data_IF_715013550244
#
_entry.id   IF_715013550244
#
_cell.length_a   1.000
_cell.length_b   1.000
_cell.length_c   1.000
_cell.angle_alpha   90.00
_cell.angle_beta   90.00
_cell.angle_gamma   90.00
#
_symmetry.space_group_name_H-M   'P 1'
#
loop_
_entity.id
_entity.type
_entity.pdbx_description
1 polymer ?
#
# COMPACT_ATOMS: atom_id res chain seq x y z
N UNK A 1 23.70 -14.27 -0.76
CA UNK A 1 22.84 -13.12 -1.20
C UNK A 1 21.52 -13.46 -2.21
N UNK A 2 21.77 -14.10 -3.39
CA UNK A 2 21.25 -14.59 -4.36
C UNK A 2 20.12 -15.16 -3.96
N UNK A 3 20.45 -16.27 -3.12
CA UNK A 3 19.39 -17.35 -2.64
C UNK A 3 18.53 -16.66 -1.84
N UNK A 4 18.87 -16.39 -0.90
CA UNK A 4 18.12 -15.19 0.12
C UNK A 4 17.23 -14.55 -0.64
N UNK A 5 18.05 -13.76 -1.56
CA UNK A 5 16.63 -12.50 -2.36
C UNK A 5 15.80 -13.14 -3.00
N UNK A 6 16.02 -14.20 -3.99
CA UNK A 6 15.22 -14.94 -4.18
C UNK A 6 13.59 -15.96 -3.69
N UNK A 7 14.40 -16.42 -2.29
CA UNK A 7 13.58 -17.01 -1.62
C UNK A 7 12.52 -15.53 -0.52
N UNK A 8 13.16 -14.75 -0.43
CA UNK A 8 12.29 -13.71 0.25
C UNK A 8 11.74 -13.24 -0.72
N UNK A 9 12.03 -12.51 -1.66
CA UNK A 9 11.15 -12.44 -2.84
C UNK A 9 9.72 -12.93 -3.28
N UNK A 10 9.98 -13.90 -3.40
CA UNK A 10 8.67 -14.86 -3.66
C UNK A 10 7.93 -15.46 -2.40
N UNK A 11 7.80 -15.26 -1.23
CA UNK A 11 7.33 -15.12 -0.38
C UNK A 11 6.64 -14.15 -0.02
N UNK A 12 7.12 -12.72 0.20
CA UNK A 12 7.25 -11.24 0.06
C UNK A 12 6.52 -10.63 -0.91
N UNK A 13 6.58 -11.60 -2.04
CA UNK A 13 6.01 -10.76 -3.55
C UNK A 13 4.81 -11.15 -3.67
N UNK A 14 4.02 -12.17 -3.04
CA UNK A 14 2.55 -12.37 -3.38
C UNK A 14 2.13 -11.69 -1.84
N UNK A 15 2.45 -11.51 -1.09
CA UNK A 15 2.20 -10.23 0.53
C UNK A 15 2.15 -8.69 0.05
N UNK A 16 3.04 -8.27 -1.06
CA UNK A 16 3.35 -7.05 -1.11
C UNK A 16 2.48 -6.93 -2.12
N UNK A 17 2.06 -8.13 -3.19
CA UNK A 17 0.94 -7.98 -4.15
C UNK A 17 -0.19 -7.43 -3.91
N UNK A 18 -0.84 -8.36 -2.82
CA UNK A 18 -1.84 -8.59 -2.56
C UNK A 18 -2.35 -6.73 -1.78
N UNK A 19 -0.77 -6.44 -0.45
CA UNK A 19 -1.12 -4.85 0.19
C UNK A 19 -1.20 -4.23 -1.67
N UNK A 20 -0.11 -4.34 -2.49
CA UNK A 20 -0.57 -3.04 -3.52
C UNK A 20 -2.07 -3.28 -4.24
N UNK A 21 -2.26 -4.25 -4.59
CA UNK A 21 -3.97 -4.23 -4.85
C UNK A 21 -4.80 -3.70 -3.81
N UNK A 22 -4.90 -4.02 -2.21
CA UNK A 22 -6.10 -3.48 -1.50
C UNK A 22 -5.89 -2.17 -1.75
N UNK A 23 -4.32 -1.73 -1.21
CA UNK A 23 -4.47 -0.50 -1.38
C UNK A 23 -4.54 0.42 -2.44
N UNK A 24 -4.24 -0.34 -3.79
CA UNK A 24 -4.96 0.63 -5.18
C UNK A 24 -6.41 0.62 -5.25
N UNK A 25 -6.64 -0.26 -4.75
CA UNK A 25 -8.78 -0.44 -4.60
C UNK A 25 -9.24 0.58 -3.12
N UNK A 26 -8.34 0.41 -2.22
CA UNK A 26 -8.85 2.07 -1.45
C UNK A 26 -8.90 2.94 -1.57
N UNK A 27 -7.74 3.00 -2.51
CA UNK A 27 -7.57 4.46 -3.30
C UNK A 27 -8.69 5.06 -4.12
N UNK A 28 -8.84 4.32 -4.94
CA UNK A 28 -10.03 4.38 -6.14
C UNK A 28 -11.72 4.23 -5.24
N UNK A 29 -11.71 3.31 -4.16
CA UNK A 29 -12.58 3.39 -3.79
C UNK A 29 -12.99 5.14 -3.05
N UNK A 30 -12.07 5.53 -2.57
CA UNK A 30 -11.89 7.05 -2.21
C UNK A 30 -11.98 8.38 -2.64
N UNK A 31 -11.76 7.69 -4.22
CA UNK A 31 -12.06 8.93 -5.85
C UNK A 31 -13.30 8.77 -6.05
N UNK A 32 -13.97 7.88 -5.67
CA UNK A 32 -15.81 7.41 -6.05
C UNK A 32 -16.33 8.11 -4.57
N UNK A 33 -15.72 7.46 -3.56
CA UNK A 33 -16.33 8.37 -2.56
C UNK A 33 -16.43 10.17 -2.13
N UNK A 34 -15.64 10.58 -3.06
CA UNK A 34 -15.41 12.39 -3.18
C UNK A 34 -16.56 13.07 -4.08
N UNK A 35 -16.66 11.95 -5.21
CA UNK A 35 -17.97 12.27 -6.01
C UNK A 35 -19.21 12.33 -5.61
N UNK A 36 -19.32 11.25 -4.64
CA UNK A 36 -20.82 11.00 -3.75
C UNK A 36 -20.96 12.42 -2.45
N UNK A 37 -22.31 12.58 -2.74
CA UNK A 37 -22.97 13.50 -2.08
C UNK A 37 -22.66 13.20 -0.07
N UNK A 38 -22.34 13.88 0.55
CA UNK A 38 -22.37 13.86 1.60
C UNK A 38 -23.66 13.33 2.28
N UNK A 39 -23.70 12.03 2.81
CA UNK A 39 -24.98 11.02 3.59
C UNK A 39 -24.97 12.27 4.39
N UNK A 40 -26.17 12.90 4.87
CA UNK A 40 -27.11 13.75 5.40
C UNK A 40 -27.37 12.74 6.18
N UNK A 41 -26.66 11.97 7.10
CA UNK A 41 -27.33 11.25 8.30
C UNK A 41 -27.55 12.10 9.69
N UNK A 42 -28.91 11.64 9.63
CA UNK A 42 -29.35 12.60 10.99
C UNK A 42 -28.65 12.53 12.16
N UNK A 43 -28.05 13.18 12.82
CA UNK A 43 -27.13 13.26 14.28
C UNK A 43 -28.81 12.55 14.99
N UNK A 44 -27.61 10.90 15.91
CA UNK A 44 -28.90 10.52 16.82
C UNK A 44 -29.28 11.33 17.71
N UNK A 45 -30.83 11.52 17.97
CA UNK A 45 -31.38 12.39 19.15
C UNK A 45 -30.49 12.72 20.49
N UNK A 46 -29.80 14.36 20.44
CA UNK A 46 -28.95 14.62 21.91
C UNK A 46 -27.54 14.58 21.69
N UNK A 47 -27.46 13.94 20.28
CA UNK A 47 -25.82 13.80 20.21
C UNK A 47 -25.63 15.20 19.81
N UNK A 48 -24.71 16.17 20.08
CA UNK A 48 -24.07 17.18 19.65
C UNK A 48 -22.75 17.35 19.71
N UNK A 49 -22.38 17.55 18.64
CA UNK A 49 -20.91 17.38 18.45
C UNK A 49 -20.24 18.74 18.97
N UNK A 50 -19.41 18.17 19.81
CA UNK A 50 -18.28 19.22 20.66
C UNK A 50 -17.81 20.05 19.66
N UNK A 51 -17.77 21.00 20.10
CA UNK A 51 -16.62 22.46 19.13
C UNK A 51 -15.19 21.82 19.00
N UNK A 52 -14.32 20.80 19.80
CA UNK A 52 -13.57 20.74 19.44
C UNK A 52 -13.09 19.78 18.63
N UNK A 53 -14.37 19.09 18.24
CA UNK A 53 -14.34 17.70 17.44
C UNK A 53 -14.94 17.91 16.10
N UNK A 54 -14.58 17.24 15.00
CA UNK A 54 -15.12 16.87 13.64
C UNK A 54 -16.32 15.95 13.99
N UNK A 55 -17.47 15.83 13.77
CA UNK A 55 -17.67 14.09 13.75
C UNK A 55 -18.49 13.94 13.05
N UNK A 56 -18.01 12.82 11.89
CA UNK A 56 -18.38 12.27 10.66
C UNK A 56 -19.50 11.24 11.19
N UNK A 57 -20.39 11.25 10.65
CA UNK A 57 -21.62 9.71 10.73
C UNK A 57 -20.62 8.55 9.85
N UNK A 58 -21.12 7.53 10.18
CA UNK A 58 -20.64 6.32 9.91
C UNK A 58 -20.99 5.88 7.87
N UNK A 59 -20.46 5.62 7.66
CA UNK A 59 -20.71 5.37 6.23
C UNK A 59 -21.72 4.13 6.18
N UNK A 60 -22.69 4.61 5.26
CA UNK A 60 -23.60 3.42 5.02
C UNK A 60 -22.87 2.15 4.35
N UNK A 61 -23.67 0.84 4.78
CA UNK A 61 -22.66 -0.42 4.18
C UNK A 61 -22.47 -0.55 2.90
N UNK A 62 -23.27 -0.07 1.99
CA UNK A 62 -23.50 -0.62 0.66
C UNK A 62 -22.42 1.14 -0.33
N UNK A 63 -22.14 2.00 0.97
CA UNK A 63 -21.47 3.18 0.27
C UNK A 63 -20.22 2.87 -0.49
N UNK A 64 -19.92 3.37 -1.47
CA UNK A 64 -18.27 3.65 -1.41
C UNK A 64 -17.37 3.97 -0.15
N UNK A 65 -17.61 4.66 0.85
CA UNK A 65 -17.39 5.46 2.05
C UNK A 65 -16.63 4.11 2.76
N UNK A 66 -17.59 2.96 2.88
CA UNK A 66 -17.59 1.42 3.45
C UNK A 66 -16.74 0.45 3.18
N UNK A 67 -16.51 0.75 1.85
CA UNK A 67 -15.43 -0.07 0.89
C UNK A 67 -13.72 0.59 1.52
N UNK A 68 -13.80 1.84 1.07
CA UNK A 68 -12.40 2.52 1.78
C UNK A 68 -12.16 1.91 3.32
N UNK A 69 -12.58 2.41 4.14
CA UNK A 69 -12.99 1.20 5.17
C UNK A 69 -11.90 -0.09 5.80
N UNK A 70 -12.67 -0.76 4.74
CA UNK A 70 -12.80 -2.31 4.62
C UNK A 70 -11.28 -2.41 3.81
N UNK A 71 -11.28 -2.01 2.81
CA UNK A 71 -9.89 -2.17 2.17
C UNK A 71 -8.58 -1.75 3.00
N UNK A 72 -8.93 -0.80 3.75
CA UNK A 72 -7.96 0.14 4.77
C UNK A 72 -7.71 -1.23 5.17
N UNK A 73 -8.42 -2.24 6.34
CA UNK A 73 -8.52 -3.23 7.52
C UNK A 73 -7.46 -4.05 6.46
N UNK A 74 -8.20 -4.55 5.13
CA UNK A 74 -7.50 -5.22 4.29
C UNK A 74 -5.91 -5.76 4.09
N UNK A 75 -6.13 -4.30 3.52
CA UNK A 75 -4.50 -3.90 3.81
C UNK A 75 -3.29 -3.72 4.70
N UNK A 76 -3.98 -3.51 5.63
CA UNK A 76 -3.46 -3.16 7.34
C UNK A 76 -2.73 -4.77 7.66
N UNK A 77 -3.52 -5.70 7.21
CA UNK A 77 -3.96 -6.65 7.85
C UNK A 77 -4.53 -6.91 8.77
N UNK A 78 -5.10 -5.94 9.51
CA UNK A 78 -6.10 -6.26 10.86
C UNK A 78 -7.25 -7.00 10.84
N UNK A 79 -7.99 -7.12 9.55
CA UNK A 79 -9.00 -8.39 9.63
C UNK A 79 -8.46 -9.51 10.07
N UNK A 80 -6.97 -9.79 9.72
CA UNK A 80 -6.71 -11.18 10.26
C UNK A 80 -5.88 -10.95 11.69
N UNK A 81 -5.89 -9.64 12.55
CA UNK A 81 -5.33 -9.96 13.88
C UNK A 81 -3.73 -9.33 13.77
N UNK A 82 -3.14 -10.13 14.96
CA UNK A 82 -2.02 -9.27 15.06
C UNK A 82 -0.97 -9.79 14.36
N UNK A 83 -1.22 -11.06 13.90
CA UNK A 83 -0.63 -12.13 13.26
C UNK A 83 -0.46 -10.99 11.38
N UNK A 84 -2.02 -10.65 10.94
CA UNK A 84 -1.80 -10.11 9.87
C UNK A 84 -0.97 -8.84 9.63
N UNK A 85 -0.82 -7.85 10.89
CA UNK A 85 -0.57 -6.95 10.96
C UNK A 85 1.12 -6.88 10.88
N UNK A 86 1.74 -7.77 11.56
CA UNK A 86 2.77 -8.51 12.06
C UNK A 86 3.39 -8.49 9.97
N UNK A 87 2.64 -9.66 9.27
CA UNK A 87 2.97 -10.28 8.15
C UNK A 87 3.16 -8.80 7.07
N UNK A 88 2.31 -7.47 7.25
CA UNK A 88 2.14 -6.29 6.38
C UNK A 88 3.00 -5.53 6.76
N UNK A 89 3.59 -5.53 7.94
CA UNK A 89 4.60 -4.70 8.65
C UNK A 89 6.01 -5.18 7.88
N UNK A 90 6.22 -6.55 8.03
CA UNK A 90 7.50 -7.11 7.58
C UNK A 90 7.74 -7.19 6.19
N UNK A 91 6.50 -7.15 5.14
CA UNK A 91 5.82 -6.98 3.94
C UNK A 91 7.01 -5.04 3.66
N UNK A 92 6.13 -4.58 4.43
CA UNK A 92 6.95 -3.28 4.09
C UNK A 92 8.49 -3.10 4.34
N UNK A 93 8.98 -3.75 5.33
CA UNK A 93 10.07 -3.65 5.76
C UNK A 93 11.05 -4.64 4.23
N UNK A 94 10.72 -5.91 4.17
CA UNK A 94 10.92 -6.21 2.96
C UNK A 94 11.01 -5.77 1.96
N UNK A 95 9.88 -4.28 1.27
CA UNK A 95 9.31 -4.06 -0.06
C UNK A 95 10.82 -2.65 -0.01
N UNK A 96 11.68 -1.96 1.09
CA UNK A 96 12.05 -1.36 1.65
C UNK A 96 13.65 -1.58 1.37
N UNK A 97 13.54 -2.92 2.10
CA UNK A 97 15.21 -3.94 1.83
C UNK A 97 14.95 -3.74 -0.15
N UNK A 98 13.97 -4.51 -0.52
CA UNK A 98 14.18 -5.04 -2.15
C UNK A 98 13.95 -3.67 -2.67
N UNK A 99 13.70 -2.36 -2.80
CA UNK A 99 14.17 -1.06 -3.38
C UNK A 99 15.14 -0.63 -3.31
N UNK A 100 15.79 -0.23 -1.87
CA UNK A 100 17.04 0.03 -1.72
C UNK A 100 18.19 -0.76 -2.51
N UNK A 101 18.20 -2.43 -2.38
CA UNK A 101 19.13 -3.42 -2.96
C UNK A 101 19.18 -3.49 -4.50
N UNK A 102 17.72 -3.21 -4.90
CA UNK A 102 17.64 -2.94 -6.73
C UNK A 102 17.99 -1.95 -7.29
N UNK A 103 17.62 -0.54 -6.62
CA UNK A 103 18.70 0.76 -7.33
C UNK A 103 19.83 0.50 -6.70
N UNK A 104 20.59 0.27 -5.50
CA UNK A 104 21.92 -0.14 -5.60
C UNK A 104 22.46 -0.88 -7.03
N UNK A 105 22.52 -2.29 -7.04
CA UNK A 105 22.72 -2.83 -8.08
C UNK A 105 22.53 -2.17 -9.35
N UNK A 106 21.32 -1.31 -9.55
CA UNK A 106 21.36 -0.63 -10.97
C UNK A 106 22.15 0.60 -10.67
N UNK A 107 22.35 1.18 -10.18
CA UNK A 107 23.35 2.26 -9.61
C UNK A 107 25.43 1.78 -9.84
N UNK A 108 25.51 0.65 -9.40
CA UNK A 108 26.52 -0.14 -9.54
C UNK A 108 26.79 -0.15 -10.79
N UNK A 109 25.84 -1.17 -11.71
CA UNK A 109 25.57 -1.27 -13.19
C UNK A 109 25.57 -0.05 -13.85
N UNK A 110 25.30 1.01 -13.80
CA UNK A 110 26.10 2.47 -14.58
C UNK A 110 26.53 2.96 -14.07
N UNK A 111 27.06 3.28 -13.07
CA UNK A 111 28.50 3.45 -12.34
C UNK A 111 29.86 2.61 -13.66
N UNK A 112 29.81 1.72 -13.43
CA UNK A 112 30.26 0.66 -14.54
C UNK A 112 30.32 0.67 -15.77
N UNK A 113 29.34 0.93 -16.19
CA UNK A 113 28.93 1.70 -17.48
C UNK A 113 29.99 2.68 -17.98
N UNK A 114 29.73 4.00 -17.37
CA UNK A 114 30.98 4.46 -17.60
C UNK A 114 32.29 4.56 -18.14
N UNK A 115 32.83 3.66 -17.09
CA UNK A 115 34.21 3.01 -17.25
C UNK A 115 34.14 2.16 -18.42
N UNK A 116 32.88 1.25 -18.57
CA UNK A 116 33.50 0.77 -20.35
C UNK A 116 32.90 1.13 -21.30
N UNK A 117 32.72 2.64 -21.93
CA UNK A 117 32.05 3.48 -22.88
C UNK A 117 32.86 3.09 -24.70
N UNK A 118 33.95 1.80 -24.08
CA UNK A 118 34.84 1.66 -25.56
C UNK A 118 33.99 0.59 -25.79
N UNK A 119 33.24 -0.36 -25.64
CA UNK A 119 32.72 -1.52 -25.93
C UNK A 119 30.80 -1.48 -26.14
N UNK A 120 31.07 -0.94 -26.62
CA UNK A 120 29.31 -1.68 -27.87
C UNK A 120 27.98 -2.41 -26.98
N UNK A 121 28.04 -2.28 -25.67
CA UNK A 121 26.92 -3.08 -25.06
C UNK A 121 24.91 -2.15 -25.16
N UNK A 122 24.71 -2.82 -26.07
CA UNK A 122 23.44 -2.11 -26.24
C UNK A 122 22.95 -2.20 -25.15
N UNK A 123 21.42 -0.82 -24.94
CA UNK A 123 20.56 -0.15 -23.93
C UNK A 123 20.06 -1.38 -23.49
N UNK A 124 19.33 -2.20 -23.96
CA UNK A 124 18.28 -3.33 -23.33
C UNK A 124 18.68 -4.87 -23.60
N UNK A 125 19.66 -5.15 -23.58
CA UNK A 125 20.34 -6.94 -24.00
C UNK A 125 22.03 -6.76 -24.19
#
# INVERSE_FOLDING_TARGET
>A
MRKWHRWLSVLFGLLILFIAVTGLMSHAASLVAEGQPAPAAAAPAGFTCPDTMTCRPKPAPDSARAWVGFLHHLHSGEEFGPLGTALAMLSGAALIFFALSGLWMYLQMFRGRAGKQGRGGKLFW
#
